data_IF_393170579895
#
_entry.id   IF_393170579895
#
_cell.length_a   1.000
_cell.length_b   1.000
_cell.length_c   1.000
_cell.angle_alpha   90.00
_cell.angle_beta   90.00
_cell.angle_gamma   90.00
#
_symmetry.space_group_name_H-M   'P 1'
#
loop_
_entity.id
_entity.type
_entity.pdbx_description
1 polymer ?
#
# COMPACT_ATOMS: atom_id res chain seq x y z
N UNK A 1 2.27 -1.87 -27.63
CA UNK A 1 3.54 -1.75 -27.47
C UNK A 1 4.25 -1.55 -26.15
N UNK A 2 3.45 -0.67 -25.07
CA UNK A 2 3.70 -0.89 -23.66
C UNK A 2 4.02 -2.03 -23.40
N UNK A 3 2.36 -3.38 -23.28
CA UNK A 3 2.28 -4.08 -22.85
C UNK A 3 3.46 -5.10 -23.71
N UNK A 4 3.71 -4.97 -25.05
CA UNK A 4 5.30 -5.69 -25.47
C UNK A 4 6.08 -5.38 -25.14
N UNK A 5 6.33 -4.58 -24.56
CA UNK A 5 8.05 -4.16 -24.00
C UNK A 5 7.82 -4.13 -22.51
N UNK A 6 6.72 -4.59 -21.63
CA UNK A 6 6.81 -5.41 -20.32
C UNK A 6 7.53 -4.30 -19.72
N UNK A 7 6.87 -2.76 -20.03
CA UNK A 7 7.61 -1.47 -19.55
C UNK A 7 6.77 -1.46 -18.06
N UNK A 8 7.59 -1.11 -17.05
CA UNK A 8 6.86 -0.46 -15.68
C UNK A 8 5.58 0.67 -15.64
N UNK A 9 4.51 0.13 -14.80
CA UNK A 9 4.05 1.41 -15.31
C UNK A 9 4.22 2.46 -15.25
N UNK A 10 5.35 2.68 -14.15
CA UNK A 10 6.11 3.81 -14.07
C UNK A 10 6.58 4.26 -15.34
N UNK A 11 7.40 3.55 -16.45
CA UNK A 11 7.63 4.16 -17.72
C UNK A 11 7.06 5.12 -18.20
N UNK A 12 5.50 4.57 -18.61
CA UNK A 12 4.06 4.88 -18.79
C UNK A 12 3.91 6.60 -18.30
N UNK A 13 4.10 6.67 -17.26
CA UNK A 13 3.28 7.56 -16.85
C UNK A 13 4.28 8.77 -16.81
N UNK A 14 5.91 8.16 -16.80
CA UNK A 14 7.05 9.62 -17.23
C UNK A 14 6.82 9.83 -18.49
N UNK A 15 6.27 8.88 -19.96
CA UNK A 15 6.16 8.98 -20.46
C UNK A 15 5.30 9.93 -21.20
N UNK A 16 3.91 9.99 -20.76
CA UNK A 16 3.04 10.69 -21.10
C UNK A 16 3.25 12.13 -20.06
N UNK A 17 3.81 12.17 -18.86
CA UNK A 17 4.11 13.49 -18.74
C UNK A 17 5.12 14.53 -19.28
N UNK A 18 6.04 13.53 -20.00
CA UNK A 18 6.96 14.48 -21.03
C UNK A 18 6.33 14.80 -22.43
N UNK A 19 5.30 13.94 -22.73
CA UNK A 19 4.66 14.38 -23.85
C UNK A 19 4.30 15.40 -23.86
N UNK A 20 2.76 15.66 -22.62
CA UNK A 20 2.11 16.55 -22.29
C UNK A 20 3.02 17.95 -21.54
N UNK A 21 4.03 17.96 -20.89
CA UNK A 21 5.08 19.03 -20.50
C UNK A 21 5.79 19.78 -22.28
N UNK A 22 6.07 18.85 -23.18
CA UNK A 22 6.50 19.16 -24.13
C UNK A 22 5.59 19.95 -25.36
N UNK A 23 4.37 19.49 -25.05
CA UNK A 23 3.14 19.76 -26.03
C UNK A 23 2.88 21.12 -25.66
N UNK A 24 2.89 21.54 -24.14
CA UNK A 24 2.12 22.60 -23.50
C UNK A 24 3.08 24.13 -24.04
N UNK A 25 4.40 23.82 -24.26
CA UNK A 25 4.91 25.16 -24.92
C UNK A 25 5.86 25.14 -26.30
N UNK A 26 5.68 23.76 -27.10
CA UNK A 26 5.86 23.50 -28.32
C UNK A 26 4.66 22.65 -29.65
N UNK A 27 4.53 23.81 -30.32
CA UNK A 27 3.77 23.07 -31.45
C UNK A 27 4.17 22.41 -31.95
N UNK A 28 3.47 21.13 -32.34
CA UNK A 28 4.39 19.51 -33.05
C UNK A 28 3.31 19.49 -33.86
N UNK A 29 3.20 19.23 -35.41
CA UNK A 29 2.25 19.13 -36.19
C UNK A 29 1.70 17.38 -35.74
N UNK A 30 0.59 17.13 -36.46
CA UNK A 30 0.02 15.49 -36.29
C UNK A 30 0.94 14.91 -36.58
N UNK A 31 1.93 14.56 -38.01
CA UNK A 31 2.30 13.75 -38.62
C UNK A 31 4.05 13.49 -37.57
N UNK A 32 4.22 14.46 -36.93
CA UNK A 32 5.70 14.33 -36.09
C UNK A 32 5.10 13.97 -34.61
N UNK A 33 3.73 13.54 -33.67
CA UNK A 33 3.57 13.91 -33.20
C UNK A 33 4.08 11.76 -32.40
N UNK A 34 3.72 11.12 -33.55
CA UNK A 34 4.62 9.82 -32.97
C UNK A 34 5.77 9.92 -33.19
N UNK A 35 6.52 10.45 -34.19
CA UNK A 35 8.27 11.02 -33.75
C UNK A 35 8.35 10.90 -32.36
N UNK A 36 7.57 12.41 -31.74
CA UNK A 36 7.67 12.88 -29.97
C UNK A 36 7.50 11.57 -29.44
N UNK A 37 6.49 11.14 -29.14
CA UNK A 37 6.04 9.99 -28.38
C UNK A 37 6.92 8.87 -28.66
N UNK A 38 7.61 8.51 -29.56
CA UNK A 38 8.91 7.56 -29.48
C UNK A 38 10.02 7.95 -28.93
N UNK A 39 10.24 9.57 -28.86
CA UNK A 39 11.43 10.10 -28.29
C UNK A 39 11.38 10.31 -26.88
N UNK A 40 10.41 10.59 -26.77
CA UNK A 40 9.81 10.46 -24.65
C UNK A 40 9.88 8.70 -24.28
N UNK A 41 9.49 8.01 -24.89
CA UNK A 41 9.61 6.64 -24.56
C UNK A 41 10.94 6.23 -24.39
N UNK A 42 11.62 6.62 -25.50
CA UNK A 42 13.39 6.63 -25.28
C UNK A 42 13.68 6.70 -24.11
N UNK A 43 13.35 8.51 -23.48
CA UNK A 43 13.90 9.07 -22.49
C UNK A 43 13.34 8.26 -21.34
N UNK A 44 12.06 7.93 -21.36
CA UNK A 44 11.58 7.40 -20.26
C UNK A 44 11.95 6.14 -20.02
N UNK A 45 12.58 5.51 -20.77
CA UNK A 45 13.22 3.66 -20.81
C UNK A 45 14.59 4.10 -20.18
N UNK A 46 15.37 4.93 -20.81
CA UNK A 46 16.59 5.35 -20.02
C UNK A 46 16.57 5.50 -18.46
N UNK A 47 15.66 6.05 -18.04
CA UNK A 47 15.31 6.82 -17.08
C UNK A 47 15.03 5.63 -15.72
N UNK A 48 13.77 5.44 -16.33
CA UNK A 48 13.27 4.29 -15.04
C UNK A 48 13.29 2.49 -15.10
N UNK A 49 13.68 2.27 -16.42
CA UNK A 49 14.45 0.85 -16.81
C UNK A 49 15.45 0.59 -16.46
N UNK A 50 15.51 -1.00 -15.67
CA UNK A 50 17.33 -1.32 -15.57
C UNK A 50 17.66 -1.72 -16.66
N UNK A 51 17.21 -2.23 -17.56
CA UNK A 51 17.80 -2.76 -19.07
C UNK A 51 16.90 -1.91 -20.14
N UNK A 52 17.56 -0.81 -20.53
CA UNK A 52 17.15 0.59 -21.67
C UNK A 52 17.17 -0.42 -22.97
N UNK A 53 16.33 -0.35 -23.68
CA UNK A 53 16.05 -0.62 -24.99
C UNK A 53 16.55 0.28 -26.05
N UNK A 54 17.46 -0.19 -27.15
CA UNK A 54 18.34 0.50 -27.90
C UNK A 54 17.31 1.11 -28.99
N UNK A 55 18.16 2.31 -28.90
CA UNK A 55 17.07 3.17 -30.43
C UNK A 55 16.80 2.38 -31.61
N UNK A 56 17.70 1.48 -31.97
CA UNK A 56 17.42 0.57 -33.14
C UNK A 56 15.86 0.15 -33.05
N UNK A 57 15.53 -0.40 -31.18
CA UNK A 57 14.34 -1.13 -31.80
C UNK A 57 13.29 -0.16 -31.61
N UNK A 58 13.17 0.88 -30.85
CA UNK A 58 12.10 1.98 -31.46
C UNK A 58 11.99 2.48 -32.53
N UNK A 59 12.94 2.14 -33.70
CA UNK A 59 12.78 2.53 -34.73
C UNK A 59 12.29 1.41 -36.04
N UNK A 60 12.30 0.29 -35.18
CA UNK A 60 11.75 -1.12 -35.35
C UNK A 60 10.27 -1.32 -35.31
N UNK A 61 9.70 -0.59 -34.34
CA UNK A 61 8.25 -0.52 -33.48
C UNK A 61 7.91 0.71 -34.88
N UNK A 62 8.37 1.22 -35.27
CA UNK A 62 7.67 2.49 -36.04
C UNK A 62 7.72 1.97 -37.57
N UNK A 63 7.94 0.54 -37.76
CA UNK A 63 8.35 0.35 -39.24
C UNK A 63 9.44 0.78 -40.00
N UNK A 64 10.33 1.58 -39.10
CA UNK A 64 11.30 2.11 -40.02
C UNK A 64 10.89 3.35 -40.76
N UNK A 65 9.51 4.06 -39.73
CA UNK A 65 9.27 5.33 -41.00
C UNK A 65 9.84 6.74 -40.51
N UNK A 66 10.91 6.28 -39.10
CA UNK A 66 11.86 7.33 -38.57
C UNK A 66 12.83 6.82 -38.93
N UNK A 67 14.16 7.64 -38.68
CA UNK A 67 15.67 7.07 -39.00
C UNK A 67 16.10 7.20 -37.69
N UNK A 68 17.50 6.53 -37.33
CA UNK A 68 17.99 6.70 -36.16
C UNK A 68 18.14 8.46 -35.99
N UNK A 69 18.58 8.95 -36.32
CA UNK A 69 18.93 10.39 -36.57
C UNK A 69 18.14 11.11 -36.24
N UNK A 70 16.22 11.05 -36.69
CA UNK A 70 15.66 11.89 -36.29
C UNK A 70 14.92 11.41 -35.07
N UNK A 71 15.12 10.04 -34.55
CA UNK A 71 14.72 9.65 -33.14
C UNK A 71 15.63 10.65 -32.28
N UNK A 72 16.82 10.86 -32.12
CA UNK A 72 18.03 11.19 -31.32
C UNK A 72 17.86 12.62 -31.14
N UNK A 73 17.85 13.61 -33.04
CA UNK A 73 17.06 14.68 -32.81
C UNK A 73 16.29 15.13 -32.25
N UNK A 74 15.16 14.65 -32.35
CA UNK A 74 13.78 14.83 -31.41
C UNK A 74 14.07 14.20 -30.03
N UNK A 75 15.27 13.57 -29.06
CA UNK A 75 15.50 13.45 -28.06
C UNK A 75 16.03 14.56 -27.67
N UNK A 76 17.22 15.14 -27.90
CA UNK A 76 17.70 15.96 -27.95
C UNK A 76 17.07 17.37 -27.69
N UNK A 77 16.08 17.60 -28.47
CA UNK A 77 14.54 19.07 -28.55
C UNK A 77 14.34 18.47 -27.23
N UNK A 78 13.71 17.71 -26.62
CA UNK A 78 12.91 17.28 -25.77
C UNK A 78 13.49 17.18 -24.35
N UNK A 79 14.93 16.93 -24.18
CA UNK A 79 15.74 17.51 -23.04
C UNK A 79 16.24 18.53 -22.81
N UNK A 80 17.12 19.44 -24.17
CA UNK A 80 16.96 20.54 -24.46
C UNK A 80 15.86 21.76 -23.93
N UNK A 81 14.26 21.22 -23.88
CA UNK A 81 13.20 21.82 -23.62
C UNK A 81 13.49 21.78 -21.86
N UNK A 82 13.50 20.41 -21.36
CA UNK A 82 13.32 20.21 -20.21
C UNK A 82 14.23 20.50 -19.14
N UNK A 83 15.06 20.92 -19.78
CA UNK A 83 16.69 21.33 -19.17
C UNK A 83 17.23 20.42 -18.36
N UNK A 84 17.24 19.40 -19.07
CA UNK A 84 17.58 17.73 -18.19
C UNK A 84 16.89 17.55 -16.86
N UNK A 85 15.69 18.39 -16.30
CA UNK A 85 14.92 17.82 -15.24
C UNK A 85 13.64 16.95 -15.66
N UNK A 86 14.30 15.73 -15.57
CA UNK A 86 13.43 14.78 -15.55
C UNK A 86 12.95 13.93 -14.22
N UNK A 87 13.04 14.85 -12.72
CA UNK A 87 12.81 14.70 -11.92
C UNK A 87 10.78 14.91 -11.43
N UNK A 88 10.17 14.54 -12.44
CA UNK A 88 8.51 14.49 -12.12
C UNK A 88 8.43 13.91 -10.76
N UNK A 89 7.66 14.21 -9.97
CA UNK A 89 6.93 13.87 -8.86
C UNK A 89 5.78 12.78 -9.44
N UNK A 90 6.06 11.43 -9.69
CA UNK A 90 4.90 10.90 -10.65
C UNK A 90 4.70 10.26 -9.58
N UNK A 91 2.56 9.90 -9.80
CA UNK A 91 1.81 9.46 -8.64
C UNK A 91 2.38 8.18 -7.51
N UNK A 92 2.95 7.70 -8.55
CA UNK A 92 3.80 7.05 -7.32
C UNK A 92 4.86 7.38 -6.46
N UNK A 93 5.63 8.65 -6.54
CA UNK A 93 5.66 9.42 -5.59
C UNK A 93 5.01 9.52 -4.85
N UNK A 94 4.23 9.95 -5.33
CA UNK A 94 2.68 10.19 -3.90
C UNK A 94 1.72 8.79 -3.46
N UNK A 95 1.94 8.27 -3.66
CA UNK A 95 1.15 6.86 -3.82
C UNK A 95 2.08 6.26 -2.99
N UNK A 96 3.18 5.70 -3.07
CA UNK A 96 4.42 5.63 -1.83
C UNK A 96 4.44 6.15 -0.63
N UNK A 97 4.20 7.44 -0.48
CA UNK A 97 4.27 8.62 0.35
C UNK A 97 2.77 8.39 1.30
N UNK A 98 1.99 7.99 0.72
CA UNK A 98 0.85 7.67 1.64
C UNK A 98 0.82 6.57 1.72
N UNK A 99 1.30 5.44 1.08
CA UNK A 99 0.75 4.35 1.39
C UNK A 99 2.30 3.75 3.07
N UNK A 100 3.33 4.40 2.48
CA UNK A 100 4.07 4.18 3.88
C UNK A 100 3.08 5.04 5.27
N UNK A 101 2.14 5.97 5.17
CA UNK A 101 1.25 6.27 6.19
C UNK A 101 0.67 5.45 6.77
N UNK A 102 0.13 4.27 5.78
CA UNK A 102 -0.77 3.39 6.64
C UNK A 102 -0.54 1.62 6.41
N UNK A 103 0.25 1.53 7.26
CA UNK A 103 0.71 -0.19 7.55
C UNK A 103 -0.40 -0.64 9.00
N UNK A 104 -0.31 -1.44 9.06
CA UNK A 104 -1.97 -1.57 9.52
C UNK A 104 -1.02 -3.27 10.54
N UNK A 105 -1.28 -3.08 11.71
CA UNK A 105 -0.11 -4.22 12.08
C UNK A 105 -1.35 -5.45 13.22
N UNK A 106 -1.91 -6.23 12.39
CA UNK A 106 -2.34 -7.36 12.92
C UNK A 106 -1.81 -8.19 14.48
N UNK A 107 -2.80 -8.09 15.16
CA UNK A 107 -2.31 -9.05 16.78
C UNK A 107 -3.40 -9.78 16.40
N UNK A 108 -2.71 -11.04 16.85
CA UNK A 108 -3.80 -12.11 16.73
C UNK A 108 -3.25 -12.44 18.38
N UNK A 109 -4.52 -12.67 19.32
CA UNK A 109 -4.64 -12.87 20.35
C UNK A 109 -4.55 -14.16 20.88
N UNK A 110 -3.52 -14.81 21.32
CA UNK A 110 -3.46 -16.14 21.80
C UNK A 110 -4.43 -16.47 23.03
N UNK A 111 -4.41 -17.62 23.20
CA UNK A 111 -4.92 -18.17 24.45
C UNK A 111 -4.04 -17.98 25.82
N UNK A 112 -4.76 -17.22 26.96
CA UNK A 112 -3.98 -17.11 27.80
C UNK A 112 -3.43 -15.76 28.71
N UNK A 113 -3.71 -14.97 27.13
CA UNK A 113 -2.75 -13.78 27.06
C UNK A 113 -3.26 -12.55 28.53
N UNK A 114 -3.09 -11.68 29.11
CA UNK A 114 -3.78 -11.48 30.19
C UNK A 114 -3.57 -9.95 30.21
N UNK A 115 -3.87 -8.99 31.00
CA UNK A 115 -3.78 -7.50 30.85
C UNK A 115 -2.46 -7.49 31.11
N UNK A 116 -1.85 -6.24 30.25
CA UNK A 116 -0.46 -6.09 30.70
C UNK A 116 0.63 -6.97 29.63
N UNK A 117 0.00 -7.90 28.97
CA UNK A 117 0.98 -8.60 28.20
C UNK A 117 1.52 -7.74 26.98
N UNK A 118 2.54 -7.60 26.75
CA UNK A 118 3.30 -6.58 25.65
C UNK A 118 3.83 -7.10 24.68
N UNK A 119 3.15 -6.80 23.36
CA UNK A 119 3.54 -7.58 21.99
C UNK A 119 4.85 -5.90 21.18
N UNK A 120 6.02 -7.01 20.89
CA UNK A 120 6.57 -5.85 20.49
C UNK A 120 6.78 -5.87 18.81
N UNK A 121 6.96 -4.86 17.91
CA UNK A 121 7.11 -5.24 16.41
C UNK A 121 8.54 -4.27 16.38
N UNK A 122 9.82 -4.85 15.91
CA UNK A 122 10.90 -4.47 15.85
C UNK A 122 10.67 -3.30 14.45
N UNK A 123 11.35 -2.34 14.74
CA UNK A 123 11.14 -0.76 13.33
C UNK A 123 10.03 -0.22 13.22
N UNK A 124 8.75 -0.71 13.55
CA UNK A 124 7.54 -0.40 13.41
C UNK A 124 6.99 1.12 14.09
N UNK A 125 7.83 1.80 15.00
CA UNK A 125 7.80 2.96 15.03
C UNK A 125 8.02 4.07 14.48
N UNK A 126 7.68 5.76 14.83
CA UNK A 126 7.92 6.37 13.75
C UNK A 126 9.40 6.28 13.30
N UNK A 127 9.05 6.49 12.04
CA UNK A 127 10.69 6.81 11.22
C UNK A 127 10.99 8.19 10.98
N UNK A 128 11.99 8.79 11.67
CA UNK A 128 12.65 9.88 11.10
C UNK A 128 13.71 9.83 10.25
N UNK A 129 14.05 10.89 9.40
CA UNK A 129 15.47 11.07 8.35
C UNK A 129 16.48 11.22 9.34
N UNK A 130 17.51 9.92 9.10
CA UNK A 130 18.85 9.72 10.46
C UNK A 130 18.59 9.26 11.38
N UNK A 131 17.25 8.65 12.09
CA UNK A 131 17.33 8.03 12.68
C UNK A 131 16.55 6.85 12.55
N UNK A 132 17.46 4.91 13.69
CA UNK A 132 16.58 4.34 13.42
C UNK A 132 14.94 4.21 13.85
N UNK A 133 14.03 3.56 13.37
CA UNK A 133 12.92 3.49 13.63
C UNK A 133 12.36 2.87 15.17
N UNK A 134 11.67 2.94 15.79
CA UNK A 134 11.58 3.22 17.49
C UNK A 134 10.49 1.15 17.25
N UNK A 135 11.05 0.75 18.34
CA UNK A 135 9.74 -0.60 18.35
C UNK A 135 8.69 0.22 18.55
N UNK A 136 7.64 -0.61 17.81
CA UNK A 136 5.98 -0.18 18.49
C UNK A 136 5.66 -1.37 19.39
N UNK A 137 5.18 -1.25 20.46
CA UNK A 137 4.99 -2.06 21.85
C UNK A 137 3.24 -1.90 21.76
N UNK A 138 2.33 -2.51 21.44
CA UNK A 138 1.10 -2.81 21.90
C UNK A 138 0.61 -3.68 23.53
N UNK A 139 0.35 -3.06 24.27
CA UNK A 139 0.09 -3.91 25.53
C UNK A 139 -1.45 -4.03 25.56
N UNK A 140 -1.70 -5.58 26.09
CA UNK A 140 -2.94 -5.74 25.73
C UNK A 140 -3.89 -5.41 27.24
N UNK A 141 -5.37 -4.61 27.12
CA UNK A 141 -6.08 -4.15 28.16
C UNK A 141 -7.17 -5.28 27.86
N UNK A 142 -7.83 -5.32 28.86
CA UNK A 142 -9.00 -5.74 29.32
C UNK A 142 -9.91 -4.74 28.98
N UNK A 143 -10.64 -5.11 28.20
CA UNK A 143 -12.32 -4.21 28.25
C UNK A 143 -13.23 -4.60 29.54
N UNK A 144 -13.67 -4.04 29.90
CA UNK A 144 -14.54 -4.44 31.12
C UNK A 144 -15.51 -4.44 30.43
N UNK A 145 -16.32 -5.69 30.91
CA UNK A 145 -18.18 -5.91 30.54
C UNK A 145 -19.07 -5.80 31.78
N UNK A 146 -20.19 -6.18 31.83
CA UNK A 146 -20.95 -5.84 32.80
C UNK A 146 -21.33 -6.78 33.38
N UNK A 147 -21.00 -8.04 33.13
CA UNK A 147 -22.13 -9.59 33.10
C UNK A 147 -20.81 -10.58 33.64
N UNK A 148 -19.51 -10.31 32.87
CA UNK A 148 -18.74 -11.33 33.55
C UNK A 148 -17.40 -10.42 33.28
N UNK A 149 -16.57 -10.95 35.02
CA UNK A 149 -15.74 -10.75 35.19
C UNK A 149 -14.18 -11.47 35.11
N UNK A 150 -13.41 -11.36 34.62
CA UNK A 150 -12.30 -12.07 34.59
C UNK A 150 -11.37 -12.42 36.17
N UNK A 151 -10.97 -13.41 36.32
CA UNK A 151 -10.33 -13.86 37.21
C UNK A 151 -9.52 -15.28 37.11
N UNK A 152 -7.75 -14.29 37.14
CA UNK A 152 -7.16 -15.51 36.26
C UNK A 152 -7.43 -16.29 35.43
N UNK A 153 -7.62 -17.15 34.88
CA UNK A 153 -8.16 -18.07 33.92
C UNK A 153 -9.66 -18.47 33.62
N UNK A 154 -10.33 -17.69 34.64
CA UNK A 154 -11.61 -17.79 35.05
C UNK A 154 -12.48 -16.75 34.74
N UNK A 155 -13.69 -16.73 34.33
CA UNK A 155 -14.81 -15.62 33.91
C UNK A 155 -15.83 -16.12 34.97
N UNK A 156 -16.00 -14.98 35.95
CA UNK A 156 -16.83 -14.85 37.04
C UNK A 156 -18.52 -14.18 36.64
N UNK A 157 -18.91 -14.80 36.85
CA UNK A 157 -20.73 -14.11 36.70
C UNK A 157 -21.31 -14.15 37.69
N UNK A 158 -21.74 -13.10 38.68
CA UNK A 158 -22.58 -13.58 39.84
C UNK A 158 -24.15 -13.21 39.65
N UNK A 159 -24.49 -14.11 39.55
CA UNK A 159 -26.13 -14.09 39.37
C UNK A 159 -27.06 -14.55 40.75
N UNK A 160 -28.23 -13.85 41.09
CA UNK A 160 -28.80 -13.76 42.68
C UNK A 160 -30.12 -14.66 41.81
N UNK A 161 -29.93 -15.88 43.06
CA UNK A 161 -31.14 -16.56 43.04
C UNK A 161 -31.92 -16.87 44.15
N UNK A 162 -33.40 -16.78 44.52
CA UNK A 162 -33.70 -16.92 45.18
C UNK A 162 -34.16 -18.21 45.37
N UNK A 163 -34.25 -18.39 47.10
CA UNK A 163 -33.84 -19.98 48.03
C UNK A 163 -35.47 -20.91 47.27
N UNK A 164 -36.53 -20.40 46.86
CA UNK A 164 -37.61 -21.30 46.13
C UNK A 164 -36.86 -21.71 44.45
N UNK A 165 -36.23 -20.52 43.98
CA UNK A 165 -35.58 -21.09 42.91
C UNK A 165 -34.45 -22.22 42.74
N UNK A 166 -33.69 -21.78 43.90
CA UNK A 166 -32.63 -22.68 44.27
C UNK A 166 -33.17 -24.33 44.19
N UNK A 167 -33.86 -24.37 45.23
CA UNK A 167 -34.78 -25.41 45.80
C UNK A 167 -35.43 -26.69 44.76
N UNK A 168 -36.02 -25.66 43.77
CA UNK A 168 -37.35 -26.12 42.87
C UNK A 168 -36.76 -26.19 41.63
N UNK A 169 -35.37 -26.22 41.44
CA UNK A 169 -34.80 -26.27 40.01
C UNK A 169 -34.61 -25.10 38.71
N UNK A 170 -33.88 -24.33 39.33
CA UNK A 170 -33.94 -23.07 38.06
C UNK A 170 -32.85 -23.23 37.03
N UNK A 171 -33.15 -22.71 35.73
CA UNK A 171 -32.11 -23.49 34.51
C UNK A 171 -31.52 -21.05 34.20
N UNK A 172 -30.31 -20.89 34.57
CA UNK A 172 -29.82 -19.67 34.55
C UNK A 172 -29.36 -19.71 32.81
N UNK A 173 -29.82 -18.44 32.31
CA UNK A 173 -29.80 -18.67 31.08
C UNK A 173 -28.47 -17.72 30.82
N UNK A 174 -27.14 -18.05 30.49
CA UNK A 174 -25.88 -17.25 30.37
C UNK A 174 -25.26 -17.03 28.58
N UNK A 175 -25.32 -15.48 28.21
CA UNK A 175 -25.03 -15.34 27.01
C UNK A 175 -23.59 -15.47 27.05
N UNK A 176 -22.66 -16.37 26.17
CA UNK A 176 -21.29 -16.19 26.13
C UNK A 176 -20.98 -15.24 25.47
N UNK A 177 -19.05 -15.12 25.89
CA UNK A 177 -18.93 -13.92 25.13
C UNK A 177 -18.76 -13.96 23.32
N UNK A 178 -19.11 -15.27 22.88
CA UNK A 178 -18.64 -15.45 21.44
C UNK A 178 -20.16 -15.60 21.41
N UNK A 179 -21.49 -15.19 21.66
CA UNK A 179 -22.74 -14.71 20.90
C UNK A 179 -23.47 -16.42 21.62
N UNK A 180 -23.41 -17.27 21.50
CA UNK A 180 -23.60 -18.48 21.99
C UNK A 180 -24.87 -18.48 22.97
N UNK A 181 -25.46 -18.92 23.40
CA UNK A 181 -26.75 -19.03 24.55
C UNK A 181 -26.22 -20.38 24.73
N UNK A 182 -25.45 -20.59 26.18
CA UNK A 182 -25.54 -21.81 26.88
C UNK A 182 -26.66 -22.30 27.73
N UNK A 183 -27.23 -23.04 27.86
CA UNK A 183 -28.18 -23.27 28.74
C UNK A 183 -27.62 -24.55 29.84
N UNK A 184 -26.87 -23.68 30.07
CA UNK A 184 -26.10 -24.40 31.44
C UNK A 184 -27.04 -24.87 32.38
N UNK A 185 -27.68 -25.93 32.69
CA UNK A 185 -28.66 -26.23 34.21
C UNK A 185 -27.34 -27.14 35.03
N UNK A 186 -28.17 -25.96 36.14
CA UNK A 186 -27.15 -26.33 37.33
C UNK A 186 -28.35 -27.10 38.13
N UNK A 187 -28.04 -28.48 38.36
CA UNK A 187 -28.77 -28.91 39.71
C UNK A 187 -28.43 -28.68 41.06
#
# INVERSE_FOLDING_TARGET
>A
VSEEYKLVPDTLYLIVSLIDHFLSHNFIEKQRLQLLGVACMLIASKYEEICASRVEEFCFITDNTYTREEVLKMESKVLNFLYFQLSVPTTKTFLRRQAQESKIVTIDVKLGWKKGTKITFPDKGNEQPNQLPADLVSVIDEKPYDLYKRDGNDLIVNKRVSLAEALGGTTINLTTLDGGGGDDTIF
#
